data_IF_504138245772
#
_entry.id   IF_504138245772
#
_cell.length_a   1.000
_cell.length_b   1.000
_cell.length_c   1.000
_cell.angle_alpha   90.00
_cell.angle_beta   90.00
_cell.angle_gamma   90.00
#
_symmetry.space_group_name_H-M   'P 1'
#
loop_
_entity.id
_entity.type
_entity.pdbx_description
1 polymer ?
#
# COMPACT_ATOMS: atom_id res chain seq x y z
N UNK A 1 23.72 -24.22 -2.96
CA UNK A 1 22.76 -25.69 -2.97
C UNK A 1 23.22 -26.74 -2.97
N UNK A 2 24.33 -27.01 -3.25
CA UNK A 2 25.17 -28.29 -2.95
C UNK A 2 25.40 -28.67 -1.09
N UNK A 3 25.66 -27.54 -0.98
CA UNK A 3 26.51 -27.33 0.33
C UNK A 3 25.04 -27.82 1.57
N UNK A 4 23.86 -27.30 1.14
CA UNK A 4 22.45 -27.99 2.21
C UNK A 4 22.26 -28.93 2.11
N UNK A 5 22.16 -30.02 1.32
CA UNK A 5 21.76 -30.93 0.96
C UNK A 5 22.72 -32.13 1.94
N UNK A 6 24.16 -31.73 1.87
CA UNK A 6 24.97 -32.61 2.83
C UNK A 6 24.96 -32.08 4.19
N UNK A 7 24.59 -31.65 4.60
CA UNK A 7 24.13 -30.94 5.72
C UNK A 7 22.95 -32.20 6.77
N UNK A 8 22.01 -31.89 5.36
CA UNK A 8 20.83 -33.01 5.92
C UNK A 8 20.32 -34.31 5.93
N UNK A 9 22.01 -34.58 4.99
CA UNK A 9 22.01 -36.39 4.86
C UNK A 9 23.22 -36.45 6.03
N UNK A 10 23.93 -35.71 6.43
CA UNK A 10 24.77 -36.04 7.83
C UNK A 10 24.19 -35.97 8.76
N UNK A 11 23.13 -35.42 8.66
CA UNK A 11 22.27 -35.39 10.29
C UNK A 11 21.46 -37.05 10.38
N UNK A 12 20.57 -37.32 8.96
CA UNK A 12 20.11 -38.31 8.92
C UNK A 12 20.88 -39.51 8.95
N UNK A 13 22.19 -39.28 9.14
CA UNK A 13 23.44 -40.92 9.36
C UNK A 13 23.77 -41.32 10.50
N UNK A 14 23.49 -40.04 11.70
CA UNK A 14 24.14 -39.93 12.89
C UNK A 14 22.77 -40.38 13.85
N UNK A 15 21.54 -40.61 13.18
CA UNK A 15 20.59 -41.30 13.88
C UNK A 15 19.93 -42.40 14.18
N UNK A 16 20.91 -43.37 13.73
CA UNK A 16 20.89 -44.66 13.49
C UNK A 16 20.63 -45.33 14.92
N UNK A 17 21.19 -44.74 16.41
CA UNK A 17 20.76 -44.86 17.44
C UNK A 17 19.67 -44.65 18.06
N UNK A 18 18.73 -45.40 18.54
CA UNK A 18 17.65 -44.70 19.22
C UNK A 18 18.24 -43.78 20.81
N UNK A 19 18.46 -42.36 20.23
CA UNK A 19 18.23 -41.23 21.16
C UNK A 19 17.09 -40.53 20.84
N UNK A 20 16.10 -40.78 21.30
CA UNK A 20 14.88 -40.10 21.30
C UNK A 20 15.45 -38.80 22.08
N UNK A 21 15.76 -37.86 21.56
CA UNK A 21 16.03 -36.20 22.14
C UNK A 21 14.63 -36.11 23.40
N UNK A 22 15.29 -35.82 24.71
CA UNK A 22 14.45 -35.46 25.40
C UNK A 22 14.39 -34.02 25.38
N UNK A 23 12.61 -33.42 25.95
CA UNK A 23 12.21 -32.40 25.87
C UNK A 23 13.60 -30.96 26.07
N UNK A 24 14.13 -31.27 26.93
CA UNK A 24 15.60 -29.77 26.48
C UNK A 24 16.26 -30.31 25.71
N UNK A 25 17.05 -31.37 24.82
CA UNK A 25 17.56 -30.68 23.81
C UNK A 25 16.90 -30.48 22.56
N UNK A 26 15.47 -30.73 22.53
CA UNK A 26 14.63 -30.52 21.45
C UNK A 26 14.55 -28.91 21.71
N UNK A 27 14.05 -28.28 22.95
CA UNK A 27 14.22 -26.90 23.41
C UNK A 27 15.47 -26.33 22.98
N UNK A 28 16.92 -27.18 22.97
CA UNK A 28 17.68 -25.87 23.14
C UNK A 28 18.32 -26.63 21.36
N UNK A 29 17.87 -27.42 20.44
CA UNK A 29 18.01 -27.57 18.80
C UNK A 29 16.87 -26.66 18.24
N UNK A 30 15.83 -26.32 19.01
CA UNK A 30 14.90 -25.34 17.78
C UNK A 30 14.98 -24.13 18.24
N UNK A 31 15.31 -23.39 19.47
CA UNK A 31 15.15 -21.90 19.62
C UNK A 31 15.71 -21.41 19.58
N UNK A 32 17.19 -21.50 18.36
CA UNK A 32 18.03 -20.49 17.93
C UNK A 32 17.33 -20.20 16.80
N UNK A 33 16.74 -21.39 16.41
CA UNK A 33 16.04 -20.93 15.33
C UNK A 33 14.71 -20.46 14.87
N UNK A 34 14.18 -20.38 16.12
CA UNK A 34 13.06 -19.70 16.30
C UNK A 34 12.83 -18.28 16.39
N UNK A 35 14.07 -18.27 17.20
CA UNK A 35 15.11 -16.76 18.02
C UNK A 35 15.37 -16.34 16.17
N UNK A 36 16.02 -16.73 15.60
CA UNK A 36 16.16 -16.04 14.21
C UNK A 36 14.72 -15.93 13.23
N UNK A 37 13.92 -16.54 13.15
CA UNK A 37 12.80 -16.17 12.41
C UNK A 37 12.16 -15.31 13.44
N UNK A 38 12.02 -15.07 14.66
CA UNK A 38 11.65 -13.85 14.93
C UNK A 38 12.58 -12.48 14.69
N UNK A 39 13.45 -12.26 14.67
CA UNK A 39 14.37 -11.35 14.05
C UNK A 39 14.19 -11.32 12.60
N UNK A 40 14.16 -12.07 11.89
CA UNK A 40 13.93 -12.06 10.54
C UNK A 40 11.98 -11.21 10.35
N UNK A 41 11.45 -12.09 10.96
CA UNK A 41 9.32 -11.72 10.64
C UNK A 41 9.64 -10.48 11.29
N UNK A 42 10.17 -9.92 12.04
CA UNK A 42 10.19 -8.11 12.97
C UNK A 42 11.06 -7.27 11.81
N UNK A 43 11.96 -7.75 11.36
CA UNK A 43 12.20 -7.00 10.20
C UNK A 43 11.70 -6.67 9.11
N UNK A 44 11.36 -7.31 8.55
CA UNK A 44 10.49 -7.67 7.03
C UNK A 44 8.79 -6.61 8.33
N UNK A 45 8.04 -6.98 8.93
CA UNK A 45 7.42 -6.16 9.50
C UNK A 45 7.96 -4.59 9.39
N UNK A 46 8.99 -4.37 9.90
CA UNK A 46 9.45 -2.74 10.23
C UNK A 46 9.88 -2.44 8.32
N UNK A 47 10.13 -2.99 7.76
CA UNK A 47 10.39 -2.39 6.27
C UNK A 47 8.84 -2.14 6.09
N UNK A 48 7.82 -3.32 5.75
CA UNK A 48 6.61 -3.14 5.84
C UNK A 48 5.80 -1.78 5.89
N UNK A 49 6.00 -1.78 7.19
CA UNK A 49 4.96 -0.37 8.07
C UNK A 49 5.82 1.04 7.95
N UNK A 50 7.02 0.53 7.53
CA UNK A 50 8.03 1.88 6.81
C UNK A 50 7.26 1.99 5.48
N UNK A 51 7.14 1.19 4.65
CA UNK A 51 6.68 1.04 3.44
C UNK A 51 5.31 1.58 3.02
N UNK A 52 4.36 1.31 4.13
CA UNK A 52 3.19 2.12 4.34
C UNK A 52 3.06 3.24 4.50
N UNK A 53 3.94 3.73 5.68
CA UNK A 53 3.65 5.20 5.74
C UNK A 53 4.29 6.21 4.77
N UNK A 54 5.74 5.54 3.94
CA UNK A 54 6.37 6.59 2.85
C UNK A 54 4.63 6.34 1.58
N UNK A 55 4.43 5.30 1.22
CA UNK A 55 3.28 4.96 0.29
C UNK A 55 2.35 5.90 0.40
N UNK A 56 1.68 6.12 1.56
CA UNK A 56 0.24 6.76 2.01
C UNK A 56 0.87 8.41 1.93
N UNK A 57 2.03 8.85 2.57
CA UNK A 57 2.86 10.13 2.55
C UNK A 57 2.88 10.61 1.27
N UNK A 58 3.32 9.55 0.20
CA UNK A 58 3.05 9.90 -1.12
C UNK A 58 1.99 10.06 -1.96
N UNK A 59 1.12 9.37 -1.68
CA UNK A 59 -0.47 9.65 -2.44
C UNK A 59 -0.93 10.83 -1.69
N UNK A 60 -0.63 10.89 0.00
CA UNK A 60 -1.51 12.44 -0.42
C UNK A 60 -0.56 13.49 -0.98
N UNK A 61 0.78 13.62 -1.58
CA UNK A 61 1.56 14.68 -1.66
C UNK A 61 0.99 14.73 -2.96
N UNK A 62 0.43 13.62 -3.53
CA UNK A 62 0.33 13.19 -5.02
C UNK A 62 -0.93 14.10 -5.18
N UNK A 63 -1.75 13.89 -4.53
CA UNK A 63 -3.23 14.60 -4.73
C UNK A 63 -3.03 15.85 -4.24
N UNK A 64 -2.70 16.54 -3.15
CA UNK A 64 -2.45 18.26 -2.66
C UNK A 64 -1.65 18.79 -3.99
N UNK A 65 -0.46 17.83 -5.01
CA UNK A 65 -0.25 18.21 -5.81
C UNK A 65 -1.08 19.03 -7.32
N UNK A 66 -1.93 17.77 -7.33
CA UNK A 66 -2.94 17.74 -8.51
C UNK A 66 -3.67 18.95 -8.07
N UNK A 67 -4.48 19.04 -6.92
CA UNK A 67 -5.04 19.55 -6.44
C UNK A 67 -4.58 21.07 -6.81
N UNK A 68 -3.24 21.80 -6.40
CA UNK A 68 -2.82 23.01 -6.46
C UNK A 68 -2.33 23.13 -7.66
N UNK A 69 -2.26 22.15 -8.66
CA UNK A 69 -2.08 22.44 -10.13
C UNK A 69 -3.56 22.54 -10.82
N UNK A 70 -4.69 22.05 -10.31
CA UNK A 70 -6.02 22.17 -11.32
C UNK A 70 -6.31 23.77 -10.79
N UNK A 71 -6.40 23.97 -9.25
CA UNK A 71 -6.16 25.47 -8.78
C UNK A 71 -5.66 26.50 -9.67
N UNK A 72 -4.68 26.48 -9.83
CA UNK A 72 -3.22 27.15 -10.80
C UNK A 72 -4.26 27.66 -12.15
N UNK A 73 -4.43 26.08 -12.74
CA UNK A 73 -5.45 26.12 -14.03
C UNK A 73 -6.47 26.64 -14.52
N UNK A 74 -7.56 26.77 -13.12
CA UNK A 74 -8.91 27.39 -12.87
C UNK A 74 -8.36 28.80 -13.04
N UNK A 75 -8.15 29.51 -12.07
CA UNK A 75 -7.64 30.33 -12.11
C UNK A 75 -6.91 31.24 -13.55
N UNK A 76 -6.11 30.61 -14.14
CA UNK A 76 -5.46 30.99 -15.21
C UNK A 76 -6.64 31.28 -16.32
N UNK A 77 -7.37 30.24 -16.37
CA UNK A 77 -8.59 30.20 -17.27
C UNK A 77 -9.58 31.29 -17.07
N UNK A 78 -10.04 31.50 -16.13
CA UNK A 78 -10.49 32.83 -15.42
C UNK A 78 -10.17 33.73 -15.97
N UNK A 79 -8.77 34.25 -15.41
CA UNK A 79 -8.07 35.05 -16.40
C UNK A 79 -8.16 35.70 -17.71
N UNK A 80 -8.19 34.72 -18.69
CA UNK A 80 -7.93 34.60 -19.30
C UNK A 80 -9.34 35.20 -20.38
N UNK A 81 -10.45 34.76 -19.70
CA UNK A 81 -11.88 35.17 -19.78
C UNK A 81 -11.88 36.75 -19.81
N UNK A 82 -11.16 37.25 -18.67
CA UNK A 82 -11.32 38.40 -18.29
C UNK A 82 -10.55 39.43 -18.69
N UNK A 83 -9.66 38.93 -19.39
CA UNK A 83 -8.69 39.64 -20.53
C UNK A 83 -9.83 39.39 -22.00
N UNK A 84 -10.32 38.42 -22.35
CA UNK A 84 -11.21 38.39 -23.27
C UNK A 84 -12.15 39.54 -23.45
N UNK A 85 -12.85 39.32 -22.06
CA UNK A 85 -14.24 40.86 -22.36
C UNK A 85 -13.14 41.81 -21.79
N UNK A 86 -12.15 42.39 -21.85
CA UNK A 86 -11.45 43.25 -21.67
C UNK A 86 -11.60 43.91 -22.92
N UNK A 87 -10.83 43.05 -24.29
CA UNK A 87 -10.47 43.44 -25.40
C UNK A 87 -11.90 43.35 -26.48
N UNK A 88 -13.29 42.81 -26.22
CA UNK A 88 -14.25 42.69 -26.56
C UNK A 88 -15.35 43.65 -26.14
N UNK A 89 -15.07 45.73 -25.17
CA UNK A 89 -15.72 45.75 -24.14
C UNK A 89 -16.93 46.73 -25.33
N UNK A 90 -16.46 46.77 -26.78
CA UNK A 90 -17.13 47.45 -27.22
C UNK A 90 -18.12 46.68 -28.05
N UNK A 91 -18.45 44.91 -27.99
CA UNK A 91 -18.64 43.93 -28.80
C UNK A 91 -19.66 43.13 -27.94
N UNK A 92 -20.85 43.68 -28.00
CA UNK A 92 -22.42 42.70 -27.33
C UNK A 92 -22.15 41.59 -27.53
N UNK A 93 -21.81 41.00 -29.06
CA UNK A 93 -21.87 40.09 -29.08
C UNK A 93 -20.99 39.24 -28.60
N UNK A 94 -19.82 38.84 -28.48
CA UNK A 94 -18.29 38.48 -27.85
C UNK A 94 -18.78 38.82 -26.37
N UNK A 95 -19.27 39.36 -25.56
CA UNK A 95 -19.33 39.87 -24.40
C UNK A 95 -20.64 38.55 -23.82
N UNK A 96 -21.67 38.61 -24.75
CA UNK A 96 -22.66 38.08 -24.32
C UNK A 96 -21.80 36.40 -23.78
N UNK A 97 -21.39 35.92 -25.27
CA UNK A 97 -20.38 34.90 -25.10
C UNK A 97 -19.66 34.15 -24.52
N UNK A 98 -18.92 35.52 -23.94
CA UNK A 98 -17.92 34.81 -22.91
C UNK A 98 -18.13 35.17 -21.16
N UNK A 99 -19.35 36.01 -20.96
CA UNK A 99 -19.86 35.61 -19.76
C UNK A 99 -20.42 34.41 -19.62
N UNK A 100 -21.17 33.63 -20.36
CA UNK A 100 -21.07 32.41 -20.42
C UNK A 100 -20.16 31.20 -20.34
N UNK A 101 -18.68 31.66 -20.59
CA UNK A 101 -17.88 31.10 -20.56
C UNK A 101 -17.25 31.57 -18.87
N UNK A 102 -17.35 32.66 -18.61
CA UNK A 102 -17.06 33.39 -16.74
C UNK A 102 -17.96 32.42 -16.01
N UNK A 103 -19.40 31.58 -16.22
CA UNK A 103 -19.97 30.91 -15.63
C UNK A 103 -19.72 29.97 -15.69
N UNK A 104 -19.41 29.12 -16.78
CA UNK A 104 -18.82 27.76 -16.46
C UNK A 104 -17.19 27.63 -15.95
N UNK A 105 -16.48 28.67 -16.76
CA UNK A 105 -15.24 28.45 -15.74
C UNK A 105 -15.49 28.61 -13.73
N UNK A 106 -16.36 29.45 -13.46
CA UNK A 106 -16.70 29.63 -12.05
C UNK A 106 -17.17 28.45 -12.07
N UNK A 107 -17.73 27.68 -11.73
CA UNK A 107 -18.36 25.85 -11.46
C UNK A 107 -17.59 24.89 -11.17
N UNK A 108 -15.97 25.66 -11.90
CA UNK A 108 -15.05 24.61 -11.87
C UNK A 108 -14.41 24.69 -10.42
N UNK A 109 -14.14 23.13 -9.80
CA UNK A 109 -13.30 23.40 -8.51
C UNK A 109 -12.10 21.99 -8.49
N UNK A 110 -11.41 21.88 -8.15
CA UNK A 110 -10.39 20.71 -7.67
C UNK A 110 -11.02 19.95 -6.37
N UNK A 111 -12.22 20.15 -5.85
CA UNK A 111 -12.44 19.88 -4.40
C UNK A 111 -12.58 18.45 -4.55
N UNK A 112 -13.29 17.68 -5.71
CA UNK A 112 -13.38 16.35 -6.23
C UNK A 112 -12.08 15.63 -6.23
N UNK A 113 -11.10 15.86 -6.19
CA UNK A 113 -9.78 15.18 -6.22
C UNK A 113 -9.33 14.75 -4.70
N UNK A 114 -9.56 15.81 -4.20
CA UNK A 114 -9.35 15.89 -2.37
C UNK A 114 -10.35 14.86 -2.29
N UNK A 115 -11.68 15.28 -1.66
CA UNK A 115 -13.15 14.31 -1.58
C UNK A 115 -13.05 12.92 -1.66
N UNK A 116 -12.71 12.96 -3.23
CA UNK A 116 -12.82 11.59 -3.79
C UNK A 116 -11.57 10.36 -3.59
N UNK A 117 -9.87 11.10 -4.03
CA UNK A 117 -9.38 10.28 -3.93
C UNK A 117 -8.38 10.46 -2.58
N UNK A 118 -8.43 10.93 -0.98
CA UNK A 118 -7.92 11.39 -0.49
C UNK A 118 -8.51 11.21 1.00
N UNK A 119 -9.42 12.33 1.15
CA UNK A 119 -9.83 12.53 2.31
C UNK A 119 -10.90 10.87 3.32
N UNK A 120 -9.67 11.24 4.33
CA UNK A 120 -10.33 9.89 4.99
C UNK A 120 -10.35 8.69 4.37
N UNK A 121 -9.74 8.44 3.29
CA UNK A 121 -9.45 7.04 3.43
C UNK A 121 -8.05 6.56 3.66
N UNK A 122 -8.52 6.06 4.79
CA UNK A 122 -7.49 4.80 5.52
C UNK A 122 -7.66 3.98 4.48
N UNK A 123 -6.51 3.33 3.97
CA UNK A 123 -6.41 2.08 3.40
C UNK A 123 -6.62 0.97 4.36
N UNK A 124 -7.77 0.78 4.68
CA UNK A 124 -7.90 -0.52 5.91
C UNK A 124 -6.92 -1.60 5.37
N UNK A 125 -7.40 -1.97 4.37
CA UNK A 125 -6.95 -3.35 3.56
C UNK A 125 -5.15 -3.34 3.29
N UNK A 126 -4.57 -2.02 3.11
CA UNK A 126 -2.74 -1.94 3.43
C UNK A 126 -2.51 -2.20 4.38
N UNK A 127 -3.27 -1.46 5.72
CA UNK A 127 -2.88 -0.98 7.07
C UNK A 127 -2.98 -2.61 7.79
N UNK A 128 -3.87 -3.76 7.27
CA UNK A 128 -4.54 -4.90 7.74
C UNK A 128 -3.60 -6.02 7.40
N UNK A 129 -2.91 -5.81 5.86
CA UNK A 129 -2.23 -6.70 5.17
C UNK A 129 -0.94 -6.28 5.77
N UNK A 130 -0.39 -5.25 6.55
CA UNK A 130 0.72 -4.88 7.37
C UNK A 130 0.80 -5.14 8.98
N UNK A 131 -0.20 -5.30 9.65
CA UNK A 131 -0.67 -5.65 10.28
C UNK A 131 -0.49 -7.34 10.85
N UNK A 132 -1.04 -8.36 10.04
CA UNK A 132 -1.06 -9.51 9.66
C UNK A 132 0.48 -10.22 9.50
N UNK A 133 1.01 -9.37 9.07
CA UNK A 133 3.08 -9.37 8.94
C UNK A 133 3.09 -9.29 10.52
N UNK A 134 2.87 -8.41 11.16
CA UNK A 134 3.33 -7.99 12.57
C UNK A 134 3.02 -9.10 13.42
N UNK A 135 1.85 -9.65 13.46
CA UNK A 135 1.08 -10.37 14.09
C UNK A 135 1.58 -11.74 13.96
N UNK A 136 2.21 -11.95 13.02
CA UNK A 136 3.07 -13.18 12.24
C UNK A 136 4.21 -13.40 12.57
N UNK A 137 5.27 -12.23 13.02
CA UNK A 137 5.91 -12.37 13.63
C UNK A 137 6.31 -12.07 14.94
N UNK A 138 5.42 -12.28 15.77
CA UNK A 138 5.12 -12.58 17.40
C UNK A 138 5.56 -13.81 17.38
N UNK A 139 5.03 -14.96 16.94
CA UNK A 139 4.24 -15.94 16.63
C UNK A 139 5.60 -17.03 16.98
N UNK A 140 6.83 -16.85 16.10
CA UNK A 140 8.04 -17.64 16.43
C UNK A 140 8.71 -17.60 18.09
N UNK A 141 8.66 -16.97 18.58
CA UNK A 141 9.07 -16.74 20.20
C UNK A 141 8.20 -17.21 20.50
N UNK A 142 6.79 -17.30 20.56
CA UNK A 142 5.86 -18.36 21.70
C UNK A 142 5.69 -19.42 21.24
N UNK A 143 6.49 -20.25 20.11
CA UNK A 143 6.07 -21.30 19.58
C UNK A 143 6.52 -22.81 20.28
N UNK A 144 7.57 -22.78 21.11
CA UNK A 144 8.41 -23.70 22.16
C UNK A 144 7.08 -23.73 22.93
N UNK A 145 6.78 -22.65 23.77
CA UNK A 145 5.81 -22.52 25.10
C UNK A 145 4.03 -23.06 24.39
N UNK A 146 3.80 -22.75 23.36
CA UNK A 146 2.46 -23.23 22.68
C UNK A 146 2.39 -24.95 22.52
N UNK A 147 3.99 -25.20 22.03
CA UNK A 147 3.79 -26.70 22.14
C UNK A 147 3.65 -27.61 23.63
N UNK A 148 4.38 -26.99 24.07
CA UNK A 148 4.61 -27.01 25.60
C UNK A 148 3.32 -27.22 26.47
N UNK A 149 2.62 -26.31 26.27
CA UNK A 149 0.92 -26.67 26.96
C UNK A 149 0.12 -27.44 26.08
N UNK A 150 0.43 -27.61 24.44
CA UNK A 150 -0.35 -28.53 23.95
C UNK A 150 0.89 -30.20 24.06
N UNK A 151 1.39 -30.40 24.78
CA UNK A 151 1.98 -31.74 25.29
C UNK A 151 2.89 -31.80 26.28
N UNK A 152 1.76 -31.91 27.23
CA UNK A 152 3.06 -31.42 28.46
C UNK A 152 3.70 -32.36 29.85
N UNK A 153 3.40 -34.07 28.75
CA UNK A 153 4.24 -34.87 29.30
C UNK A 153 5.28 -35.41 29.09
N UNK A 154 6.29 -35.73 29.84
CA UNK A 154 7.40 -36.02 29.62
C UNK A 154 7.10 -37.54 28.59
N UNK A 155 6.03 -38.49 28.30
CA UNK A 155 6.92 -39.45 27.35
C UNK A 155 5.83 -38.94 25.98
N UNK A 156 5.91 -37.38 25.98
CA UNK A 156 4.89 -37.07 24.75
C UNK A 156 6.69 -36.37 24.03
N UNK A 157 7.37 -36.28 24.27
CA UNK A 157 8.18 -35.72 23.31
C UNK A 157 8.54 -35.45 22.33
N UNK A 158 8.20 -36.79 21.31
CA UNK A 158 7.58 -36.77 20.13
C UNK A 158 6.69 -36.30 19.17
N UNK A 159 5.67 -36.06 20.54
CA UNK A 159 4.51 -34.99 19.52
C UNK A 159 4.69 -33.39 19.88
N UNK A 160 5.73 -33.11 20.85
CA UNK A 160 6.11 -32.20 20.75
C UNK A 160 7.07 -31.55 19.95
N UNK A 161 7.76 -32.44 19.78
CA UNK A 161 9.01 -31.81 18.71
C UNK A 161 7.87 -32.15 17.30
N UNK A 162 7.03 -33.35 16.97
CA UNK A 162 6.28 -32.85 15.88
C UNK A 162 5.42 -31.78 16.05
N UNK A 163 5.20 -31.22 16.82
CA UNK A 163 4.32 -29.40 16.87
C UNK A 163 5.19 -28.71 16.75
N UNK A 164 6.19 -28.64 16.88
CA UNK A 164 7.27 -27.45 16.92
C UNK A 164 7.70 -27.28 15.47
N UNK A 165 8.13 -28.74 14.73
CA UNK A 165 8.18 -28.96 13.29
C UNK A 165 7.32 -28.59 12.47
N UNK A 166 6.07 -28.97 12.63
CA UNK A 166 4.78 -28.49 12.01
C UNK A 166 4.26 -27.48 11.76
N UNK A 167 4.91 -26.51 12.89
CA UNK A 167 4.31 -25.38 13.41
C UNK A 167 5.71 -24.25 12.73
N UNK A 168 7.17 -24.62 12.36
CA UNK A 168 8.27 -24.21 11.67
C UNK A 168 7.89 -23.84 10.17
N UNK A 169 7.12 -24.83 9.88
CA UNK A 169 6.99 -25.31 8.15
C UNK A 169 5.45 -23.84 7.85
N UNK A 170 4.76 -24.39 8.83
CA UNK A 170 3.49 -23.52 8.69
C UNK A 170 3.74 -21.95 9.01
N UNK A 171 4.62 -21.81 9.70
CA UNK A 171 5.34 -20.42 9.66
C UNK A 171 5.71 -19.50 8.67
N UNK A 172 6.96 -20.50 7.50
CA UNK A 172 7.45 -19.87 6.45
C UNK A 172 6.24 -19.69 5.41
N UNK A 173 5.40 -20.63 4.93
CA UNK A 173 4.40 -21.15 4.14
C UNK A 173 3.05 -19.69 4.49
N UNK A 174 3.02 -19.47 5.62
CA UNK A 174 2.13 -17.92 6.01
C UNK A 174 3.02 -16.81 5.70
N UNK A 175 4.32 -16.29 6.34
CA UNK A 175 5.20 -15.52 5.78
C UNK A 175 4.68 -15.45 4.30
N UNK A 176 5.36 -15.85 3.66
CA UNK A 176 5.43 -15.98 2.63
C UNK A 176 4.00 -15.35 1.64
N UNK A 177 2.88 -16.07 2.27
CA UNK A 177 1.50 -15.65 1.89
C UNK A 177 1.67 -14.47 2.41
N UNK A 178 1.94 -13.51 3.11
CA UNK A 178 1.44 -12.44 4.03
C UNK A 178 2.22 -11.57 2.92
N UNK A 179 3.52 -11.72 2.94
CA UNK A 179 4.22 -10.97 2.21
C UNK A 179 3.61 -10.92 0.54
N UNK A 180 3.57 -11.68 -0.10
CA UNK A 180 2.83 -11.64 -1.58
C UNK A 180 1.31 -11.00 -1.03
N UNK A 181 0.47 -11.08 -0.42
CA UNK A 181 -0.79 -10.43 -0.01
C UNK A 181 -0.14 -8.89 0.21
N UNK A 182 0.27 -8.57 0.81
CA UNK A 182 0.99 -7.23 1.35
C UNK A 182 1.27 -6.47 -0.23
N UNK A 183 2.19 -7.10 -0.70
CA UNK A 183 2.77 -6.67 -2.19
C UNK A 183 1.44 -6.48 -3.23
N UNK A 184 0.50 -7.07 -3.14
CA UNK A 184 -1.00 -7.24 -4.09
C UNK A 184 -1.34 -5.91 -3.63
N UNK A 185 -1.56 -5.77 -2.23
CA UNK A 185 -2.81 -4.55 -1.70
C UNK A 185 -2.01 -3.77 -1.87
N UNK A 186 -0.76 -3.52 -1.66
CA UNK A 186 0.44 -2.01 -1.96
C UNK A 186 0.07 -2.06 -3.76
N UNK A 187 0.15 -2.54 -4.42
CA UNK A 187 0.77 -2.11 -5.47
C UNK A 187 -1.29 -1.56 -5.96
N UNK A 188 -2.22 -2.64 -5.79
CA UNK A 188 -3.76 -2.04 -5.92
C UNK A 188 -4.03 -0.08 -5.20
N UNK A 189 -3.28 -0.34 -4.25
CA UNK A 189 -3.80 1.17 -3.72
C UNK A 189 -2.74 1.96 -4.17
N UNK A 190 -1.68 2.05 -4.74
CA UNK A 190 -1.03 2.83 -5.64
C UNK A 190 -1.87 3.23 -6.70
N UNK A 191 -2.16 2.02 -7.74
CA UNK A 191 -2.94 2.19 -9.23
C UNK A 191 -4.31 3.31 -9.12
N UNK A 192 -4.86 2.23 -7.67
CA UNK A 192 -6.29 3.03 -7.33
C UNK A 192 -6.35 4.38 -7.22
N UNK A 193 -5.15 4.81 -6.04
CA UNK A 193 -5.30 6.26 -5.76
C UNK A 193 -4.20 6.84 -7.66
N UNK A 194 -3.72 6.16 -8.26
CA UNK A 194 -3.21 7.37 -9.47
C UNK A 194 -4.53 7.54 -10.84
N UNK A 195 -5.07 6.43 -10.37
CA UNK A 195 -6.35 6.45 -11.72
C UNK A 195 -7.37 7.31 -11.32
N UNK A 196 -7.66 7.24 -9.41
CA UNK A 196 -8.86 8.63 -9.36
C UNK A 196 -8.03 9.97 -9.28
N UNK A 197 -6.65 9.89 -9.06
CA UNK A 197 -6.15 11.68 -8.95
C UNK A 197 -6.08 11.74 -10.29
N UNK A 198 -5.43 10.70 -11.88
CA UNK A 198 -6.14 11.23 -13.00
C UNK A 198 -7.11 11.00 -13.35
N UNK A 199 -7.91 10.22 -13.25
CA UNK A 199 -9.62 10.95 -13.54
C UNK A 199 -10.36 12.21 -13.35
N UNK A 200 -10.14 12.32 -12.28
CA UNK A 200 -10.52 13.57 -11.50
C UNK A 200 -9.91 15.07 -12.16
N UNK A 201 -8.68 15.01 -12.71
CA UNK A 201 -7.82 15.45 -12.87
C UNK A 201 -8.24 16.10 -14.45
N UNK A 202 -8.30 15.02 -15.53
CA UNK A 202 -9.02 14.64 -16.18
C UNK A 202 -10.25 15.38 -16.78
N UNK A 203 -11.23 15.29 -16.38
CA UNK A 203 -12.42 15.95 -16.27
C UNK A 203 -12.07 17.62 -15.86
N UNK A 204 -11.72 18.05 -14.91
CA UNK A 204 -11.61 19.20 -14.94
C UNK A 204 -10.52 19.72 -16.13
N UNK A 205 -9.32 19.16 -16.88
CA UNK A 205 -8.44 19.83 -18.02
C UNK A 205 -9.31 19.60 -19.03
N UNK A 206 -10.40 18.50 -19.01
CA UNK A 206 -11.12 18.44 -20.19
C UNK A 206 -11.98 19.60 -20.26
N UNK A 207 -12.46 20.56 -19.49
CA UNK A 207 -13.43 21.33 -19.14
C UNK A 207 -12.98 22.63 -19.54
N UNK A 208 -11.55 23.15 -19.14
CA UNK A 208 -10.59 24.04 -18.83
C UNK A 208 -10.69 24.20 -20.88
N UNK A 209 -10.26 23.13 -21.21
CA UNK A 209 -9.63 22.92 -23.22
C UNK A 209 -11.00 23.75 -23.86
N UNK A 210 -12.22 22.92 -23.54
CA UNK A 210 -13.83 22.60 -24.25
C UNK A 210 -13.87 24.90 -23.92
N UNK A 211 -13.59 25.37 -22.56
CA UNK A 211 -13.99 26.90 -22.11
C UNK A 211 -12.77 27.51 -22.64
N UNK A 212 -11.55 27.24 -22.98
CA UNK A 212 -10.44 28.10 -23.78
C UNK A 212 -10.83 27.92 -25.79
N UNK A 213 -11.54 26.94 -26.30
CA UNK A 213 -11.53 26.95 -27.36
C UNK A 213 -12.73 27.73 -27.12
N UNK A 214 -14.11 27.60 -26.56
CA UNK A 214 -14.78 28.83 -26.57
C UNK A 214 -14.66 30.03 -26.59
N UNK A 215 -13.66 30.48 -26.01
CA UNK A 215 -13.23 31.83 -25.62
C UNK A 215 -12.36 32.49 -26.96
N UNK A 216 -11.51 31.49 -27.71
CA UNK A 216 -11.50 31.94 -28.51
C UNK A 216 -12.32 31.89 -29.70
N UNK A 217 -13.73 31.38 -30.04
CA UNK A 217 -14.35 31.26 -30.82
C UNK A 217 -15.61 32.67 -30.72
N UNK A 218 -15.90 33.08 -28.98
CA UNK A 218 -16.15 34.49 -29.19
C UNK A 218 -15.35 35.63 -29.36
N UNK A 219 -14.25 35.19 -29.36
CA UNK A 219 -13.01 36.62 -29.62
C UNK A 219 -13.28 36.69 -31.44
N UNK A 220 -13.74 35.57 -32.05
CA UNK A 220 -13.55 35.62 -33.27
C UNK A 220 -15.21 36.68 -33.98
N UNK A 221 -16.21 36.39 -32.80
CA UNK A 221 -17.56 37.60 -32.79
C UNK A 221 -16.95 39.19 -33.20
N UNK A 222 -15.58 39.76 -32.89
CA UNK A 222 -15.17 40.88 -32.64
C UNK A 222 -15.63 41.38 -33.94
#
# INVERSE_FOLDING_TARGET
MLKSLLAYALLACLFQGYLLLDRNEIVAEYQPFLDNKTIDFTDAYNLSAKEYSLIIAQIKNNTWTAVATMTSQIAAIKATIVQAQNISENNTAALNCLTRQQTAANDLTPVPINSTCWVGVTYPDFAAARDAIGTLAGIPAITISACTTLNPLPNQDELFLNCITDKILDLDDQFEQLQSNFTEVRTDTINTSVECISDQSALITSKIVEINFQVTLCLSLN
#
